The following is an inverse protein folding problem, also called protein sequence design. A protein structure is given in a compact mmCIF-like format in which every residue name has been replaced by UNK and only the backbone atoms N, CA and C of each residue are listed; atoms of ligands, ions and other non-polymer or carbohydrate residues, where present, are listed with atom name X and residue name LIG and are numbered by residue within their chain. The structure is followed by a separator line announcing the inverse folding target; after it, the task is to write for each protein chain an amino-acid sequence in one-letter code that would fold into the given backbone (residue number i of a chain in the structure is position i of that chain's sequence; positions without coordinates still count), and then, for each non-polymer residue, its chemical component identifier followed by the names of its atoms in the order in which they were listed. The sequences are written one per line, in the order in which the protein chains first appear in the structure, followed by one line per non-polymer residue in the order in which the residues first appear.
data_IF_265315050580
#
_entry.id   IF_265315050580
#
_cell.length_a   1.000
_cell.length_b   1.000
_cell.length_c   1.000
_cell.angle_alpha   90.00
_cell.angle_beta   90.00
_cell.angle_gamma   90.00
#
_symmetry.space_group_name_H-M   'P 1'
#
loop_
_entity.id
_entity.type
_entity.pdbx_description
1 polymer ?
#
# COMPACT_ATOMS: atom_id res chain seq x y z
N UNK A 1 23.42 16.73 5.59
CA UNK A 1 23.91 15.04 4.92
C UNK A 1 22.99 14.10 5.68
N UNK A 2 22.46 12.86 4.77
CA UNK A 2 21.51 11.89 5.16
C UNK A 2 22.51 11.09 6.35
N UNK A 3 21.96 11.01 7.70
CA UNK A 3 22.93 9.54 8.25
C UNK A 3 22.63 8.76 8.03
N UNK A 4 23.64 7.65 8.53
CA UNK A 4 23.38 6.42 7.75
C UNK A 4 22.22 5.59 8.46
N UNK A 5 22.41 5.81 9.83
CA UNK A 5 21.31 5.93 10.52
C UNK A 5 20.04 5.88 10.22
N UNK A 6 19.35 7.03 9.19
CA UNK A 6 18.10 7.58 8.76
C UNK A 6 18.15 6.22 7.42
N UNK A 7 19.11 5.84 6.71
CA UNK A 7 19.14 5.14 5.41
C UNK A 7 18.94 3.68 6.34
N UNK A 8 19.13 3.27 7.43
CA UNK A 8 19.02 1.96 7.87
C UNK A 8 17.66 1.90 8.05
N UNK A 9 17.31 3.12 9.28
CA UNK A 9 15.76 3.11 9.23
C UNK A 9 15.06 3.11 8.45
N UNK A 10 14.75 3.97 7.36
CA UNK A 10 13.83 4.01 6.40
C UNK A 10 14.05 2.62 5.57
N UNK A 11 15.41 1.86 5.06
CA UNK A 11 15.26 0.95 4.94
C UNK A 11 14.59 -0.19 5.89
N UNK A 12 14.16 -0.34 7.14
CA UNK A 12 13.50 -0.93 8.06
C UNK A 12 11.99 -0.87 7.64
N UNK A 13 11.87 0.63 7.83
CA UNK A 13 10.51 0.68 7.96
C UNK A 13 9.54 0.86 6.17
N UNK A 14 10.44 0.67 5.22
CA UNK A 14 10.12 0.40 3.97
C UNK A 14 9.79 -1.17 3.65
N UNK A 15 10.71 -1.97 4.12
CA UNK A 15 10.26 -3.18 4.18
C UNK A 15 9.48 -3.71 4.81
N UNK A 16 8.98 -3.00 6.01
CA UNK A 16 7.38 -3.17 6.97
C UNK A 16 6.38 -2.82 5.86
N UNK A 17 6.68 -1.45 5.69
CA UNK A 17 5.57 -1.19 4.51
C UNK A 17 5.05 -1.78 3.25
N UNK A 18 6.39 -2.63 2.71
CA UNK A 18 5.70 -3.41 1.24
C UNK A 18 4.87 -4.96 2.06
N UNK A 19 5.02 -5.63 3.11
CA UNK A 19 4.44 -6.35 3.61
C UNK A 19 2.96 -6.07 3.76
N UNK A 20 3.33 -5.11 4.40
CA UNK A 20 1.64 -4.46 4.99
C UNK A 20 0.53 -4.11 3.64
N UNK A 21 1.46 -3.22 2.89
CA UNK A 21 0.81 -2.98 1.39
C UNK A 21 0.19 -4.18 0.65
N UNK A 22 1.33 -5.22 0.61
CA UNK A 22 0.38 -6.22 -0.61
C UNK A 22 -0.36 -7.45 0.38
N UNK A 23 -0.55 -7.01 2.04
CA UNK A 23 -1.79 -7.51 2.28
C UNK A 23 -3.30 -7.07 1.93
N UNK A 24 -2.92 -5.23 2.13
CA UNK A 24 -4.00 -4.85 2.27
C UNK A 24 -4.35 -4.68 0.33
N UNK A 25 -3.38 -4.49 -0.55
CA UNK A 25 -3.52 -4.17 -2.23
C UNK A 25 -4.42 -5.58 -2.33
N UNK A 26 -4.16 -7.09 -1.90
CA UNK A 26 -5.06 -8.17 -2.03
C UNK A 26 -6.30 -7.91 -2.05
N UNK A 27 -6.79 -7.19 -0.86
CA UNK A 27 -7.83 -6.98 -0.15
C UNK A 27 -8.55 -6.04 -1.31
N UNK A 28 -7.86 -4.93 -1.22
CA UNK A 28 -8.21 -3.99 -2.77
C UNK A 28 -8.37 -4.02 -3.61
N UNK A 29 -7.70 -5.35 -4.31
CA UNK A 29 -7.86 -5.82 -5.64
C UNK A 29 -9.23 -6.69 -5.66
N UNK A 30 -9.56 -7.66 -4.97
CA UNK A 30 -10.08 -8.34 -4.66
C UNK A 30 -11.60 -7.65 -4.97
N UNK A 31 -11.95 -6.58 -3.80
CA UNK A 31 -12.94 -6.11 -3.50
C UNK A 31 -13.22 -4.82 -4.62
N UNK A 32 -12.47 -4.02 -5.41
CA UNK A 32 -12.14 -3.59 -6.94
C UNK A 32 -12.73 -4.77 -7.72
N UNK A 33 -12.14 -5.54 -7.78
CA UNK A 33 -12.61 -6.91 -9.05
C UNK A 33 -14.24 -6.29 -8.95
N UNK A 34 -14.88 -6.70 -7.70
CA UNK A 34 -16.21 -7.19 -6.85
C UNK A 34 -17.02 -6.12 -7.73
N UNK A 35 -16.54 -4.49 -7.09
CA UNK A 35 -16.96 -3.59 -7.73
C UNK A 35 -17.37 -3.56 -8.92
N UNK A 36 -16.21 -3.97 -9.51
CA UNK A 36 -16.10 -3.28 -11.02
C UNK A 36 -16.80 -4.70 -11.79
N UNK A 37 -17.09 -5.95 -11.54
CA UNK A 37 -17.62 -6.43 -12.62
C UNK A 37 -19.26 -7.30 -11.58
N UNK A 38 -20.28 -6.42 -11.18
CA UNK A 38 -21.00 -6.89 -10.68
C UNK A 38 -22.14 -8.13 -10.49
N UNK A 39 -21.68 -8.71 -12.05
CA UNK A 39 -21.94 -9.84 -12.29
C UNK A 39 -21.13 -11.08 -11.38
N UNK A 40 -20.03 -11.03 -11.07
CA UNK A 40 -19.29 -11.80 -10.84
C UNK A 40 -19.94 -11.97 -9.00
N UNK A 41 -20.23 -10.57 -8.51
CA UNK A 41 -20.33 -10.06 -7.19
C UNK A 41 -22.40 -11.26 -7.32
N UNK A 42 -22.74 -11.00 -7.66
CA UNK A 42 -23.90 -11.53 -8.15
C UNK A 42 -24.48 -13.15 -7.88
N UNK A 43 -23.09 -13.98 -8.20
CA UNK A 43 -23.27 -15.58 -8.39
C UNK A 43 -22.63 -15.56 -6.81
N UNK A 44 -22.56 -14.68 -5.49
CA UNK A 44 -22.06 -14.94 -4.20
C UNK A 44 -23.16 -14.23 -3.13
N UNK A 45 -24.17 -15.38 -2.97
CA UNK A 45 -25.60 -14.95 -2.43
C UNK A 45 -25.10 -14.44 -0.87
N UNK A 46 -23.64 -14.45 -0.77
CA UNK A 46 -23.37 -13.71 0.96
C UNK A 46 -23.01 -12.64 0.79
N UNK A 47 -22.79 -11.92 -0.16
CA UNK A 47 -21.58 -10.86 -0.25
C UNK A 47 -22.33 -9.76 -0.75
N UNK A 48 -22.45 -8.82 0.15
CA UNK A 48 -23.67 -7.75 -0.24
C UNK A 48 -22.34 -6.28 -0.80
N UNK A 49 -23.07 -6.03 -1.91
CA UNK A 49 -22.24 -4.88 -2.20
C UNK A 49 -22.16 -3.51 -1.69
N UNK A 50 -23.02 -3.11 -1.08
CA UNK A 50 -22.63 -2.31 0.41
C UNK A 50 -21.63 -2.75 1.10
N UNK A 51 -21.31 -3.66 1.90
CA UNK A 51 -20.18 -4.03 2.57
C UNK A 51 -18.85 -4.08 2.11
N UNK A 52 -18.52 -4.62 0.40
CA UNK A 52 -17.74 -4.12 -0.31
C UNK A 52 -17.37 -3.20 -0.15
N UNK A 53 -18.48 -1.98 -0.82
CA UNK A 53 -18.17 -0.59 -1.20
C UNK A 53 -17.61 0.55 0.24
N UNK A 54 -18.20 -0.45 1.29
CA UNK A 54 -17.96 0.41 2.43
C UNK A 54 -16.20 -0.44 2.87
N UNK A 55 -15.72 -1.64 2.70
CA UNK A 55 -14.83 -1.59 3.16
C UNK A 55 -13.44 -1.13 2.16
N UNK A 56 -14.07 -1.19 0.74
CA UNK A 56 -13.19 -0.92 -0.44
C UNK A 56 -12.58 0.51 -0.36
N UNK A 57 -13.72 1.44 0.08
CA UNK A 57 -13.36 2.96 0.39
C UNK A 57 -13.14 3.30 1.63
N UNK A 58 -12.94 2.46 2.86
CA UNK A 58 -12.43 2.95 4.46
C UNK A 58 -10.47 2.28 4.05
N UNK A 59 -10.42 1.31 3.28
CA UNK A 59 -9.03 0.77 2.79
C UNK A 59 -8.63 1.56 2.03
N UNK A 60 -8.85 2.20 1.08
CA UNK A 60 -8.25 3.53 -0.10
C UNK A 60 -7.91 4.35 0.52
N UNK A 61 -7.78 5.24 1.86
CA UNK A 61 -6.92 6.04 2.46
C UNK A 61 -5.73 5.44 2.87
N UNK A 62 -5.92 4.22 3.56
CA UNK A 62 -4.81 3.60 4.48
C UNK A 62 -3.92 3.26 3.22
N UNK A 63 -4.53 2.48 2.01
CA UNK A 63 -3.39 2.17 1.07
C UNK A 63 -2.37 3.41 0.31
N UNK A 64 -3.36 4.37 0.24
CA UNK A 64 -2.43 5.33 -0.52
C UNK A 64 -1.33 6.52 0.98
N UNK A 65 -1.95 6.35 2.20
CA UNK A 65 -1.02 6.56 3.43
C UNK A 65 0.16 5.68 3.09
N UNK A 66 0.33 4.15 3.20
CA UNK A 66 1.08 3.30 3.09
C UNK A 66 2.18 3.66 1.97
N UNK A 67 0.91 3.68 0.74
CA UNK A 67 1.93 4.23 -0.58
C UNK A 67 2.91 5.22 -0.27
N UNK A 68 2.40 6.17 0.10
CA UNK A 68 3.39 7.48 0.43
C UNK A 68 3.53 7.62 1.17
N UNK A 69 4.33 6.71 2.30
CA UNK A 69 5.30 6.60 2.81
C UNK A 69 6.55 5.59 2.86
N UNK A 70 5.69 4.66 1.38
CA UNK A 70 7.01 3.87 0.97
C UNK A 70 7.84 4.30 -0.10
N UNK A 71 6.99 5.65 -0.67
CA UNK A 71 7.74 6.61 -1.68
C UNK A 71 8.70 7.87 -1.23
N UNK A 72 8.20 7.82 0.28
CA UNK A 72 9.06 8.52 1.09
C UNK A 72 10.28 8.27 1.67
N UNK A 73 10.18 6.93 1.85
CA UNK A 73 11.10 6.07 2.33
C UNK A 73 12.33 5.39 0.87
N UNK A 74 11.44 5.38 0.05
CA UNK A 74 11.92 4.92 -1.03
C UNK A 74 12.95 5.99 -1.58
N UNK A 75 12.86 7.49 -1.65
CA UNK A 75 13.27 8.84 -2.37
C UNK A 75 14.37 8.68 -1.26
N UNK A 76 14.35 8.39 0.27
CA UNK A 76 15.87 8.41 1.02
C UNK A 76 16.85 7.58 0.12
N UNK A 77 15.99 6.38 0.27
CA UNK A 77 17.35 5.17 0.11
C UNK A 77 17.72 5.43 -1.36
N UNK A 78 17.08 6.02 -2.11
CA UNK A 78 17.71 6.08 -3.21
C UNK A 78 18.86 7.61 -3.90
N UNK A 79 18.36 8.86 -2.83
CA UNK A 79 19.22 9.69 -3.00
C UNK A 79 20.38 9.72 -1.39
N UNK A 80 20.58 8.56 -0.78
CA UNK A 80 21.07 8.39 0.14
C UNK A 80 22.77 8.26 -0.45
N UNK A 81 22.83 7.11 -1.84
CA UNK A 81 24.30 6.68 -2.16
C UNK A 81 24.65 8.00 -3.20
N UNK A 82 23.85 8.80 -3.56
CA UNK A 82 24.29 10.14 -4.49
C UNK A 82 25.26 10.93 -3.84
N UNK A 83 24.27 11.43 -2.47
CA UNK A 83 24.91 11.97 -1.40
C UNK A 83 26.37 11.76 -0.81
N UNK A 84 26.58 10.23 -0.31
CA UNK A 84 27.89 9.91 0.01
C UNK A 84 28.62 9.63 -1.18
N UNK A 85 28.82 9.69 -2.68
CA UNK A 85 29.13 9.16 -3.38
C UNK A 85 30.20 11.10 -3.65
N UNK A 86 29.66 12.16 -3.70
CA UNK A 86 29.88 13.47 -3.87
C UNK A 86 30.31 13.87 -2.29
#
# INVERSE_FOLDING_TARGET
MISTNLFLFSKKIHRFLVIFIAIIGIIMSVTGILLKYTFIAAKFTFIDLELIRFIHNNLSPIFALVFLGMLITGLIMYIFPLIRKN
#
